data_IF_398936580044
#
_entry.id   IF_398936580044
#
_cell.length_a   1.000
_cell.length_b   1.000
_cell.length_c   1.000
_cell.angle_alpha   90.00
_cell.angle_beta   90.00
_cell.angle_gamma   90.00
#
_symmetry.space_group_name_H-M   'P 1'
#
loop_
_entity.id
_entity.type
_entity.pdbx_description
1 polymer ?
#
# COMPACT_ATOMS: atom_id res chain seq x y z
N UNK A 1 -40.19 18.71 -0.67
CA UNK A 1 -38.72 19.63 -0.47
C UNK A 1 -37.67 18.42 -1.02
N UNK A 2 -36.34 18.99 -1.58
CA UNK A 2 -35.50 18.30 -2.17
C UNK A 2 -34.64 18.00 -1.02
N UNK A 3 -34.44 17.07 -0.55
CA UNK A 3 -32.97 16.72 0.37
C UNK A 3 -31.93 16.29 -0.54
N UNK A 4 -31.02 18.06 -0.05
CA UNK A 4 -29.98 17.66 -0.80
C UNK A 4 -29.10 16.84 -0.44
N UNK A 5 -28.08 16.02 -0.80
CA UNK A 5 -27.56 15.28 -0.68
C UNK A 5 -26.21 15.68 0.17
N UNK A 6 -26.01 16.65 0.40
CA UNK A 6 -25.05 17.21 1.69
C UNK A 6 -25.73 17.40 2.80
N UNK A 7 -26.69 17.06 3.50
CA UNK A 7 -27.52 17.42 4.95
C UNK A 7 -26.76 16.30 5.38
N UNK A 8 -25.41 15.99 5.90
CA UNK A 8 -24.62 14.94 6.38
C UNK A 8 -25.66 14.65 7.65
N UNK A 9 -25.17 15.96 8.53
CA UNK A 9 -25.92 15.85 10.18
C UNK A 9 -27.56 14.84 9.97
N UNK A 10 -28.15 15.73 9.21
CA UNK A 10 -29.55 14.78 9.39
C UNK A 10 -29.71 13.18 8.81
N UNK A 11 -28.47 12.57 7.78
CA UNK A 11 -28.90 11.64 7.51
C UNK A 11 -27.74 10.66 8.70
N UNK A 12 -27.10 11.23 8.75
CA UNK A 12 -26.23 10.95 10.29
C UNK A 12 -27.26 10.16 11.58
N UNK A 13 -28.47 11.18 11.58
CA UNK A 13 -29.26 11.46 12.59
C UNK A 13 -30.13 10.44 12.93
N UNK A 14 -31.06 10.16 11.40
CA UNK A 14 -31.55 8.60 10.91
C UNK A 14 -31.33 8.15 11.17
N UNK A 15 -29.87 7.60 10.49
CA UNK A 15 -29.19 6.11 10.39
C UNK A 15 -28.77 5.67 12.03
N UNK A 16 -28.50 6.77 13.18
CA UNK A 16 -28.28 6.18 14.15
C UNK A 16 -29.39 6.23 14.91
N UNK A 17 -30.69 6.48 14.87
CA UNK A 17 -31.75 6.08 14.86
C UNK A 17 -32.42 4.59 14.50
N UNK A 18 -32.27 4.92 13.54
CA UNK A 18 -32.90 3.63 12.86
C UNK A 18 -32.08 2.21 13.50
N UNK A 19 -30.47 2.40 13.88
CA UNK A 19 -29.90 1.34 14.66
C UNK A 19 -30.22 0.81 15.55
N UNK A 20 -30.90 2.20 16.07
CA UNK A 20 -30.95 2.15 17.51
C UNK A 20 -32.20 1.43 17.56
N UNK A 21 -33.35 1.20 16.53
CA UNK A 21 -34.82 0.94 17.00
C UNK A 21 -34.49 -0.96 15.83
N UNK A 22 -33.19 -1.20 15.76
CA UNK A 22 -32.71 -2.61 16.09
C UNK A 22 -31.58 -2.66 17.08
N UNK A 23 -32.09 -2.33 18.07
CA UNK A 23 -30.97 -2.16 19.10
C UNK A 23 -29.63 -2.38 19.16
N UNK A 24 -29.19 -1.24 18.05
CA UNK A 24 -27.80 -1.20 17.56
C UNK A 24 -27.05 -0.25 18.01
N UNK A 25 -26.12 -0.04 19.47
CA UNK A 25 -25.87 1.17 19.92
C UNK A 25 -24.62 1.60 19.38
N UNK A 26 -24.20 2.61 18.47
CA UNK A 26 -23.12 3.07 17.98
C UNK A 26 -22.33 3.76 19.30
N UNK A 27 -20.77 2.57 19.71
CA UNK A 27 -19.87 3.32 20.30
C UNK A 27 -18.65 3.98 19.87
N UNK A 28 -18.42 3.48 18.45
CA UNK A 28 -17.30 4.20 17.45
C UNK A 28 -18.10 4.94 16.20
N UNK A 29 -17.34 6.20 15.85
CA UNK A 29 -17.62 6.88 14.92
C UNK A 29 -16.39 6.89 13.96
N UNK A 30 -16.15 6.58 12.97
CA UNK A 30 -15.20 7.01 11.89
C UNK A 30 -15.21 8.06 11.11
N UNK A 31 -15.50 9.59 11.14
CA UNK A 31 -15.73 10.41 10.60
C UNK A 31 -14.46 11.26 9.81
N UNK A 32 -14.36 12.16 8.83
CA UNK A 32 -13.59 13.83 9.15
C UNK A 32 -13.55 14.28 10.24
N UNK A 33 -12.46 15.50 10.11
CA UNK A 33 -11.93 15.92 11.68
C UNK A 33 -13.44 17.08 11.60
N UNK A 34 -14.42 17.40 10.59
CA UNK A 34 -15.12 18.80 10.72
C UNK A 34 -16.52 17.86 10.49
N UNK A 35 -17.01 16.75 10.62
CA UNK A 35 -18.20 15.87 10.09
C UNK A 35 -19.29 16.31 11.26
N UNK A 36 -20.12 16.86 10.03
CA UNK A 36 -21.69 16.83 10.97
C UNK A 36 -22.08 16.26 11.34
N UNK A 37 -22.04 14.30 10.86
CA UNK A 37 -22.21 13.27 11.64
C UNK A 37 -21.82 13.03 13.01
N UNK A 38 -20.33 13.13 13.21
CA UNK A 38 -20.33 13.20 15.03
C UNK A 38 -21.18 14.38 15.66
N UNK A 39 -21.53 15.21 15.19
CA UNK A 39 -22.22 16.34 16.06
C UNK A 39 -23.73 15.81 16.37
N UNK A 40 -24.18 15.00 14.79
CA UNK A 40 -25.78 14.30 15.39
C UNK A 40 -25.46 13.54 16.16
N UNK A 41 -24.57 12.51 16.47
CA UNK A 41 -24.49 11.34 17.26
C UNK A 41 -24.51 11.94 18.79
N UNK A 42 -23.36 12.90 18.80
CA UNK A 42 -23.02 13.75 20.20
C UNK A 42 -24.18 14.16 20.86
N UNK A 43 -25.36 14.75 19.55
CA UNK A 43 -26.51 15.72 20.22
C UNK A 43 -27.27 14.42 20.56
N UNK A 44 -27.57 13.52 20.08
CA UNK A 44 -28.50 12.31 20.54
C UNK A 44 -28.25 11.69 21.19
N UNK A 45 -27.06 11.72 22.12
CA UNK A 45 -26.49 11.06 22.98
C UNK A 45 -26.97 12.11 24.53
N UNK A 46 -26.98 13.30 24.17
CA UNK A 46 -27.15 14.64 25.18
C UNK A 46 -28.94 14.72 24.81
N UNK A 47 -29.37 14.52 24.32
CA UNK A 47 -30.97 14.20 24.42
C UNK A 47 -31.00 13.00 24.97
N UNK A 48 -30.35 12.18 25.46
CA UNK A 48 -30.83 10.76 26.22
C UNK A 48 -31.22 9.75 25.13
N UNK A 49 -31.00 10.17 23.91
CA UNK A 49 -31.43 8.78 22.96
C UNK A 49 -30.45 7.49 22.89
N UNK A 50 -29.44 7.92 22.66
CA UNK A 50 -28.50 7.02 22.87
C UNK A 50 -28.00 6.71 23.99
N UNK A 51 -28.05 5.49 24.41
CA UNK A 51 -27.36 5.26 26.14
C UNK A 51 -25.64 5.28 26.32
N UNK A 52 -24.88 4.82 25.01
CA UNK A 52 -23.53 4.77 24.46
C UNK A 52 -22.96 6.27 24.20
N UNK A 53 -22.06 6.86 25.05
CA UNK A 53 -21.35 8.12 24.47
C UNK A 53 -20.14 7.50 23.36
N UNK A 54 -20.59 8.24 21.73
CA UNK A 54 -19.78 8.12 20.99
C UNK A 54 -18.72 8.37 20.84
N UNK A 55 -17.69 7.59 20.40
CA UNK A 55 -16.10 7.69 20.58
C UNK A 55 -15.82 8.29 19.13
N UNK A 56 -15.18 9.70 18.54
CA UNK A 56 -14.93 10.36 17.36
C UNK A 56 -13.38 9.50 17.01
N UNK A 57 -13.58 8.91 15.89
CA UNK A 57 -12.05 8.50 15.37
C UNK A 57 -11.83 8.76 13.59
N UNK A 58 -11.07 9.65 13.30
CA UNK A 58 -10.69 10.34 12.08
C UNK A 58 -10.31 9.15 11.10
N UNK A 59 -10.97 9.37 10.04
CA UNK A 59 -10.67 8.54 8.78
C UNK A 59 -9.37 9.27 7.80
N UNK A 60 -8.59 8.88 8.43
CA UNK A 60 -7.20 8.25 7.27
C UNK A 60 -7.11 8.35 6.34
N UNK A 61 -7.86 7.87 5.35
CA UNK A 61 -8.01 8.20 4.12
C UNK A 61 -8.35 9.34 3.15
N UNK A 62 -9.08 10.19 3.89
CA UNK A 62 -9.15 11.35 4.14
C UNK A 62 -7.64 12.53 4.27
N UNK A 63 -7.37 12.05 5.27
CA UNK A 63 -6.03 12.68 5.99
C UNK A 63 -5.01 12.15 4.94
N UNK A 64 -5.27 11.10 4.33
CA UNK A 64 -3.60 10.61 2.95
C UNK A 64 -4.38 11.69 1.99
N UNK A 65 -5.25 11.73 1.63
CA UNK A 65 -5.90 12.54 0.54
C UNK A 65 -5.51 14.02 0.66
N UNK A 66 -5.74 14.71 1.90
CA UNK A 66 -5.58 15.95 2.35
C UNK A 66 -3.90 16.31 2.13
N UNK A 67 -3.12 15.45 2.70
CA UNK A 67 -1.83 15.46 2.81
C UNK A 67 -1.18 15.52 1.01
N UNK A 68 -1.63 14.63 0.11
CA UNK A 68 -1.65 14.68 -1.18
C UNK A 68 -1.92 15.45 -1.67
N UNK A 69 -3.54 15.87 -1.75
CA UNK A 69 -3.56 17.39 -2.45
C UNK A 69 -3.00 18.26 -1.84
N UNK A 70 -2.61 18.82 -0.89
CA UNK A 70 -1.79 20.22 -0.54
C UNK A 70 -0.31 20.15 -0.56
N UNK A 71 0.48 18.86 -0.88
CA UNK A 71 2.03 18.63 -1.47
C UNK A 71 1.38 19.04 -2.66
N UNK A 72 1.01 18.31 -3.63
CA UNK A 72 0.68 18.48 -4.70
C UNK A 72 0.28 19.97 -5.50
N UNK A 73 -0.64 20.37 -5.02
CA UNK A 73 -1.04 21.47 -5.19
C UNK A 73 0.51 23.05 -4.45
N UNK A 74 1.00 22.37 -4.16
CA UNK A 74 2.28 23.81 -3.74
C UNK A 74 3.12 24.15 -4.29
N UNK A 75 3.18 25.43 -4.65
CA UNK A 75 3.71 25.94 -5.71
C UNK A 75 5.23 26.60 -5.33
N UNK A 76 5.58 26.08 -4.19
CA UNK A 76 7.03 26.37 -3.48
C UNK A 76 7.45 25.01 -3.82
N UNK A 77 7.28 24.05 -3.25
CA UNK A 77 7.47 22.65 -3.70
C UNK A 77 7.48 22.45 -5.22
N UNK A 78 6.98 23.01 -5.79
CA UNK A 78 6.97 22.20 -7.39
C UNK A 78 8.36 23.48 -7.72
N UNK A 79 8.43 24.64 -7.63
CA UNK A 79 9.85 25.04 -7.64
C UNK A 79 11.12 24.56 -7.31
N UNK A 80 11.30 23.71 -6.23
CA UNK A 80 12.11 22.99 -5.83
C UNK A 80 12.39 21.93 -6.01
N UNK A 81 11.67 21.18 -6.96
CA UNK A 81 11.33 19.97 -7.40
C UNK A 81 12.74 20.05 -8.60
N UNK A 82 13.80 18.92 -8.14
CA UNK A 82 14.87 18.98 -9.24
C UNK A 82 14.27 18.47 -10.85
N UNK A 83 13.93 19.14 -11.49
CA UNK A 83 13.69 19.29 -12.62
C UNK A 83 13.90 20.40 -13.48
N UNK A 84 13.84 20.05 -14.87
CA UNK A 84 14.22 21.96 -15.98
C UNK A 84 12.74 21.86 -16.11
N UNK A 85 12.19 21.01 -16.61
CA UNK A 85 10.65 21.33 -17.36
C UNK A 85 9.38 21.39 -16.00
N UNK A 86 8.73 22.55 -16.72
CA UNK A 86 7.41 22.75 -15.40
C UNK A 86 6.88 21.25 -15.22
N UNK A 87 6.57 20.40 -16.27
CA UNK A 87 5.75 19.43 -16.32
C UNK A 87 6.52 17.98 -15.84
N UNK A 88 8.00 18.11 -15.54
CA UNK A 88 8.64 16.97 -15.19
C UNK A 88 8.95 17.56 -13.80
N UNK A 89 8.98 18.72 -13.31
CA UNK A 89 8.67 18.99 -12.02
C UNK A 89 6.90 18.96 -11.03
N UNK A 90 6.38 18.97 -11.92
CA UNK A 90 4.79 18.56 -11.55
C UNK A 90 4.91 17.16 -11.65
N UNK A 91 5.32 16.30 -12.41
CA UNK A 91 5.33 14.76 -12.56
C UNK A 91 6.11 14.14 -11.05
N UNK A 92 7.36 14.78 -10.71
CA UNK A 92 8.27 14.36 -9.76
C UNK A 92 7.73 14.99 -8.23
N UNK A 93 6.53 16.17 -8.56
CA UNK A 93 5.86 16.28 -7.23
C UNK A 93 4.52 15.19 -7.01
N UNK A 94 4.04 14.91 -7.69
CA UNK A 94 3.28 13.86 -8.15
C UNK A 94 3.61 12.81 -7.04
N UNK A 95 4.55 12.25 -7.68
CA UNK A 95 5.37 11.04 -7.29
C UNK A 95 5.93 11.15 -5.10
N UNK A 96 6.78 12.45 -5.53
CA UNK A 96 6.87 12.88 -3.80
C UNK A 96 5.46 12.75 -2.73
N UNK A 97 4.75 13.89 -3.48
CA UNK A 97 3.02 13.78 -2.61
C UNK A 97 2.79 11.99 -2.40
N UNK A 98 2.70 11.01 -3.39
CA UNK A 98 2.84 9.63 -2.95
C UNK A 98 3.01 8.95 -2.05
N UNK A 99 4.51 9.31 -2.20
CA UNK A 99 6.05 8.57 -1.08
C UNK A 99 5.32 9.16 0.14
N UNK A 100 5.24 10.18 0.12
CA UNK A 100 4.81 10.89 1.56
C UNK A 100 3.99 10.61 2.31
N UNK A 101 2.61 10.41 1.62
CA UNK A 101 1.18 9.69 1.58
C UNK A 101 1.54 8.56 2.57
N UNK A 102 2.05 7.58 1.44
CA UNK A 102 2.40 6.49 1.83
C UNK A 102 3.04 6.26 2.94
N UNK A 103 4.17 7.14 3.16
CA UNK A 103 5.19 6.97 4.60
C UNK A 103 4.42 7.63 5.74
N UNK A 104 3.29 8.96 5.75
CA UNK A 104 2.72 9.48 6.75
C UNK A 104 1.65 7.66 7.32
N UNK A 105 1.12 7.66 6.25
CA UNK A 105 0.42 6.19 6.77
C UNK A 105 1.23 5.19 7.21
N UNK A 106 1.80 4.75 6.83
CA UNK A 106 2.85 3.87 7.74
C UNK A 106 3.43 4.64 9.20
N UNK A 107 3.90 5.67 9.22
CA UNK A 107 3.74 5.76 10.56
C UNK A 107 2.39 5.95 11.55
N UNK A 108 1.46 6.39 11.11
CA UNK A 108 0.19 6.77 11.82
C UNK A 108 -0.12 5.21 11.98
N UNK A 109 -0.69 4.11 10.75
CA UNK A 109 -0.59 2.88 11.55
C UNK A 109 0.53 2.05 12.59
N UNK A 110 1.93 2.76 12.86
CA UNK A 110 2.93 2.19 13.57
C UNK A 110 2.08 2.41 15.15
N UNK A 111 1.94 3.97 14.95
CA UNK A 111 1.38 4.63 16.30
C UNK A 111 -0.21 4.49 16.55
N UNK A 112 -1.15 3.64 15.55
CA UNK A 112 -2.02 3.39 16.08
C UNK A 112 -1.99 1.92 16.82
N UNK A 113 -0.75 1.06 16.60
CA UNK A 113 -0.73 0.08 17.24
C UNK A 113 -0.46 0.15 18.92
N UNK A 114 -0.23 1.17 19.00
CA UNK A 114 0.10 2.36 20.23
C UNK A 114 -0.90 2.72 20.94
N UNK A 115 -1.47 3.64 20.23
CA UNK A 115 -2.38 4.63 21.00
C UNK A 115 -3.33 4.67 19.86
N UNK A 116 -5.05 4.60 20.11
CA UNK A 116 -6.18 4.62 19.22
C UNK A 116 -6.37 6.28 18.94
N UNK A 117 -5.74 6.71 17.82
CA UNK A 117 -5.16 8.38 17.69
C UNK A 117 -7.00 9.04 18.02
N UNK A 118 -7.38 9.44 19.38
CA UNK A 118 -8.28 10.05 20.01
C UNK A 118 -8.73 11.54 19.17
N UNK A 119 -9.72 11.56 18.28
CA UNK A 119 -10.39 13.00 17.99
C UNK A 119 -9.42 13.88 17.70
N UNK A 120 -7.98 14.24 17.48
CA UNK A 120 -7.15 15.40 17.31
C UNK A 120 -6.91 15.11 15.69
N UNK A 121 -7.17 16.08 14.98
CA UNK A 121 -6.39 16.21 13.61
C UNK A 121 -5.03 16.49 13.98
N UNK A 122 -4.43 15.17 13.47
CA UNK A 122 -2.73 15.27 13.21
C UNK A 122 -2.15 16.59 12.87
N UNK A 123 -2.93 16.61 12.20
CA UNK A 123 -2.32 18.51 11.44
C UNK A 123 -3.40 19.16 11.81
N UNK A 124 -2.69 20.44 12.19
CA UNK A 124 -3.63 21.57 12.77
C UNK A 124 -4.61 22.04 11.49
N UNK A 125 -5.31 22.95 11.54
CA UNK A 125 -6.12 23.28 10.14
C UNK A 125 -5.45 24.57 9.98
N UNK A 126 -4.94 25.49 10.83
CA UNK A 126 -3.30 26.14 10.46
C UNK A 126 -2.40 25.74 9.64
N UNK A 127 -2.03 24.21 9.81
CA UNK A 127 -1.08 23.70 9.70
C UNK A 127 -0.30 24.30 7.97
N UNK A 128 0.75 25.11 8.49
CA UNK A 128 1.77 25.38 7.33
C UNK A 128 2.88 24.97 7.06
N UNK A 129 3.59 24.60 5.83
CA UNK A 129 4.99 24.26 6.10
C UNK A 129 5.60 25.12 6.16
N UNK A 130 6.31 25.38 7.24
CA UNK A 130 7.76 26.89 7.78
C UNK A 130 8.50 26.58 6.47
N UNK A 131 8.00 27.90 5.95
CA UNK A 131 9.26 27.97 5.03
C UNK A 131 10.38 28.90 5.77
N UNK A 132 11.44 27.97 5.92
CA UNK A 132 12.74 29.04 6.48
C UNK A 132 13.68 28.00 5.74
N UNK A 133 14.82 28.62 5.57
CA UNK A 133 15.71 28.08 4.50
C UNK A 133 16.01 27.16 4.93
N UNK A 134 16.15 26.55 6.14
CA UNK A 134 16.72 25.49 6.65
C UNK A 134 15.28 23.81 6.22
N UNK A 135 14.37 24.46 6.42
CA UNK A 135 13.54 23.54 5.96
C UNK A 135 13.23 23.05 4.98
N UNK A 136 13.50 24.34 3.90
CA UNK A 136 13.77 23.95 2.37
C UNK A 136 15.16 22.74 2.11
N UNK A 137 16.13 23.51 2.32
CA UNK A 137 17.07 22.56 2.69
C UNK A 137 17.23 21.29 2.64
N UNK A 138 16.29 21.31 4.21
CA UNK A 138 16.27 19.78 4.28
C UNK A 138 15.04 18.92 3.66
N UNK A 139 14.53 19.36 2.86
CA UNK A 139 13.59 18.74 2.00
C UNK A 139 14.14 18.40 0.64
N UNK A 140 15.05 19.56 0.28
CA UNK A 140 15.66 19.23 -0.88
C UNK A 140 16.96 18.13 -0.28
N UNK A 141 17.57 18.23 0.19
CA UNK A 141 18.21 16.84 1.01
C UNK A 141 17.49 15.10 0.93
N UNK A 142 15.89 15.59 1.22
CA UNK A 142 15.11 14.02 1.43
C UNK A 142 14.88 13.84 0.11
N UNK A 143 14.49 14.47 -0.99
CA UNK A 143 14.11 14.88 -1.58
C UNK A 143 15.41 13.74 -2.63
N UNK A 144 16.25 14.24 -2.66
CA UNK A 144 17.69 14.38 -3.46
C UNK A 144 17.93 12.48 -2.84
N UNK A 145 18.02 12.50 -1.63
CA UNK A 145 18.20 10.90 -1.06
C UNK A 145 17.45 10.17 -1.60
N UNK A 146 15.75 9.97 -1.87
CA UNK A 146 14.83 9.47 -2.67
C UNK A 146 14.87 9.44 -3.99
N UNK A 147 14.89 10.70 -4.78
CA UNK A 147 14.28 10.89 -6.19
C UNK A 147 15.70 11.64 -6.74
N UNK A 148 16.99 11.75 -5.92
CA UNK A 148 17.79 12.23 -6.58
C UNK A 148 18.90 11.42 -7.78
N UNK A 149 19.58 12.35 -8.86
CA UNK A 149 20.34 11.10 -9.93
C UNK A 149 21.23 10.48 -9.08
N UNK A 150 21.76 10.40 -7.93
CA UNK A 150 22.81 9.17 -7.51
C UNK A 150 21.52 7.55 -6.94
N UNK A 151 20.56 8.39 -6.23
CA UNK A 151 20.17 6.98 -6.06
C UNK A 151 18.83 6.61 -7.12
N UNK A 152 18.50 7.20 -8.49
CA UNK A 152 17.94 6.48 -9.35
C UNK A 152 18.86 5.99 -10.13
N UNK A 153 20.57 6.35 -10.18
CA UNK A 153 21.50 5.46 -11.18
C UNK A 153 21.67 4.51 -10.09
N UNK A 154 21.68 3.99 -9.02
CA UNK A 154 22.26 2.84 -7.42
C UNK A 154 20.72 2.58 -8.21
N UNK A 155 19.76 2.77 -8.02
CA UNK A 155 18.36 2.43 -7.99
C UNK A 155 17.93 1.54 -9.62
N UNK A 156 18.34 2.38 -10.66
CA UNK A 156 18.70 1.52 -12.16
C UNK A 156 19.38 0.29 -12.18
N UNK A 157 20.13 0.06 -11.26
CA UNK A 157 20.80 -1.29 -10.99
C UNK A 157 20.48 -2.23 -10.21
N UNK A 158 20.18 -1.69 -9.32
CA UNK A 158 19.73 -2.91 -8.13
C UNK A 158 18.41 -3.69 -8.47
N UNK A 159 18.68 -4.40 -9.48
CA UNK A 159 17.61 -5.96 -9.69
C UNK A 159 18.26 -7.26 -9.61
N UNK A 160 19.51 -7.29 -8.84
CA UNK A 160 19.86 -8.42 -8.20
C UNK A 160 18.97 -9.01 -6.90
N UNK A 161 18.08 -8.53 -6.91
CA UNK A 161 16.68 -8.75 -6.30
C UNK A 161 16.12 -9.80 -6.99
N UNK A 162 16.30 -9.90 -7.79
CA UNK A 162 15.26 -10.93 -8.91
C UNK A 162 15.44 -12.26 -8.14
N UNK A 163 16.78 -12.44 -7.77
CA UNK A 163 16.57 -14.40 -7.04
C UNK A 163 15.63 -13.79 -5.61
N UNK A 164 16.16 -13.13 -4.82
CA UNK A 164 16.06 -12.91 -3.38
C UNK A 164 14.33 -12.59 -3.19
N UNK A 165 13.58 -11.16 -4.38
CA UNK A 165 12.21 -11.20 -4.23
C UNK A 165 11.37 -12.45 -4.79
N UNK A 166 11.94 -13.62 -5.78
CA UNK A 166 11.49 -14.79 -6.65
C UNK A 166 11.43 -15.13 -5.45
N UNK A 167 12.14 -16.40 -4.24
CA UNK A 167 12.68 -16.61 -3.08
C UNK A 167 11.41 -16.19 -2.60
N UNK A 168 11.35 -14.74 -2.19
CA UNK A 168 10.76 -14.51 -1.06
C UNK A 168 8.79 -14.17 -1.27
N UNK A 169 8.86 -14.19 -2.82
CA UNK A 169 7.32 -14.48 -3.36
C UNK A 169 7.02 -16.20 -2.74
N UNK A 170 8.16 -16.99 -3.50
CA UNK A 170 7.78 -18.04 -2.96
C UNK A 170 7.47 -18.15 -1.57
N UNK A 171 8.48 -17.68 -1.12
CA UNK A 171 7.72 -17.74 0.79
C UNK A 171 7.08 -17.51 0.90
N UNK A 172 6.23 -16.19 0.72
CA UNK A 172 5.04 -15.29 0.74
C UNK A 172 4.16 -16.86 0.38
N UNK A 173 3.66 -17.64 -0.32
CA UNK A 173 3.22 -18.68 -0.95
C UNK A 173 3.02 -19.95 0.07
N UNK A 174 4.45 -20.42 0.33
CA UNK A 174 4.46 -20.86 1.44
C UNK A 174 3.78 -20.15 3.08
N UNK A 175 4.54 -19.36 3.25
CA UNK A 175 4.34 -18.76 4.99
C UNK A 175 3.55 -17.34 4.44
N UNK A 176 1.94 -17.35 4.18
CA UNK A 176 1.42 -16.43 4.02
C UNK A 176 1.25 -15.68 5.76
N UNK A 177 1.31 -14.12 5.19
CA UNK A 177 1.49 -13.62 6.41
C UNK A 177 -0.09 -13.11 6.87
N UNK A 178 -1.27 -13.68 6.86
CA UNK A 178 -2.41 -13.99 7.49
C UNK A 178 -2.26 -15.23 8.12
N UNK A 179 -1.51 -16.02 8.66
CA UNK A 179 -1.53 -17.28 9.28
C UNK A 179 -0.51 -17.22 10.12
N UNK A 180 -0.15 -17.97 11.29
CA UNK A 180 0.84 -18.08 11.76
C UNK A 180 1.35 -19.31 12.01
N UNK A 181 2.03 -20.18 11.58
CA UNK A 181 2.99 -21.38 11.67
C UNK A 181 4.08 -21.42 12.54
N UNK A 182 3.79 -21.29 13.91
CA UNK A 182 4.51 -21.61 14.77
C UNK A 182 5.98 -22.84 15.19
N UNK A 183 5.09 -23.85 14.66
CA UNK A 183 5.32 -25.24 14.62
C UNK A 183 6.17 -25.77 13.58
N UNK A 184 5.78 -25.64 12.53
CA UNK A 184 5.94 -25.92 10.88
C UNK A 184 6.29 -24.85 10.47
N UNK A 185 7.31 -24.03 10.55
CA UNK A 185 7.71 -22.40 10.07
C UNK A 185 8.87 -22.98 8.88
N UNK A 186 9.30 -24.02 9.52
CA UNK A 186 10.95 -23.92 9.17
C UNK A 186 10.75 -24.93 7.76
N UNK A 187 9.94 -25.79 8.09
CA UNK A 187 9.60 -27.12 7.06
C UNK A 187 8.81 -26.27 5.82
N UNK A 188 8.02 -25.14 5.91
CA UNK A 188 7.40 -24.48 4.56
C UNK A 188 8.39 -23.71 4.16
N UNK A 189 9.37 -22.86 4.70
CA UNK A 189 10.25 -22.04 4.06
C UNK A 189 10.86 -23.40 3.08
N UNK A 190 11.46 -24.54 3.74
CA UNK A 190 12.11 -25.40 3.15
C UNK A 190 11.47 -25.89 1.98
N UNK A 191 9.98 -26.27 1.89
CA UNK A 191 9.03 -26.15 0.66
C UNK A 191 9.35 -25.43 -0.54
N UNK A 192 9.25 -24.01 0.23
CA UNK A 192 9.41 -23.01 -0.44
C UNK A 192 10.60 -22.68 -1.46
N UNK A 193 11.84 -23.21 -0.74
CA UNK A 193 13.21 -23.67 -1.29
C UNK A 193 13.26 -24.34 -2.55
N UNK A 194 12.62 -25.94 -1.87
CA UNK A 194 12.51 -26.79 -2.96
C UNK A 194 11.85 -26.47 -4.51
N UNK A 195 10.67 -25.72 -4.06
CA UNK A 195 10.01 -24.91 -5.39
C UNK A 195 10.53 -24.49 -5.96
N UNK A 196 11.49 -23.38 -5.88
CA UNK A 196 12.57 -22.39 -6.37
C UNK A 196 13.21 -23.04 -7.02
N UNK A 197 14.34 -24.09 -6.88
CA UNK A 197 14.73 -25.03 -7.83
C UNK A 197 14.65 -26.00 -8.36
N UNK A 198 13.36 -26.66 -8.24
CA UNK A 198 13.01 -27.84 -8.76
C UNK A 198 11.60 -27.08 -10.29
N UNK A 199 11.16 -25.92 -10.01
CA UNK A 199 10.30 -25.96 -10.55
C UNK A 199 9.15 -25.80 -9.56
N UNK A 200 7.77 -25.12 -9.83
CA UNK A 200 6.35 -25.51 -8.87
C UNK A 200 5.41 -26.96 -9.23
N UNK A 201 6.22 -27.53 -10.40
CA UNK A 201 5.28 -28.40 -10.77
C UNK A 201 6.02 -29.86 -10.12
N UNK A 202 6.97 -29.76 -11.07
CA UNK A 202 8.43 -31.47 -10.23
C UNK A 202 8.35 -30.98 -9.02
N UNK A 203 8.96 -29.91 -8.05
CA UNK A 203 8.16 -29.99 -6.71
C UNK A 203 7.12 -30.66 -6.01
N UNK A 204 6.45 -30.30 -6.53
CA UNK A 204 5.07 -31.23 -6.13
C UNK A 204 5.26 -32.64 -6.09
N UNK A 205 5.18 -33.58 -7.70
CA UNK A 205 5.28 -34.65 -7.88
C UNK A 205 6.74 -35.15 -7.27
N UNK A 206 7.74 -34.72 -7.29
CA UNK A 206 8.78 -35.34 -6.33
C UNK A 206 8.20 -35.45 -4.94
N UNK A 207 7.62 -34.62 -4.32
CA UNK A 207 6.97 -34.81 -2.93
C UNK A 207 5.89 -35.86 -2.78
N UNK A 208 5.23 -35.85 -3.72
CA UNK A 208 4.44 -36.64 -3.62
C UNK A 208 4.48 -38.36 -3.39
N UNK A 209 5.82 -38.09 -4.79
CA UNK A 209 6.51 -39.67 -5.16
C UNK A 209 7.11 -40.58 -3.16
N UNK A 210 8.10 -38.93 -2.91
CA UNK A 210 8.99 -39.53 -1.52
C UNK A 210 8.26 -39.16 -0.71
N UNK A 211 6.66 -39.18 -0.70
CA UNK A 211 6.02 -40.02 0.40
C UNK A 211 4.72 -40.81 0.29
N UNK A 212 5.20 -41.31 -0.79
CA UNK A 212 4.09 -42.83 -1.16
C UNK A 212 2.95 -42.11 -1.70
N UNK A 213 2.69 -41.01 -1.93
CA UNK A 213 1.26 -40.81 -2.34
C UNK A 213 1.24 -39.81 -3.93
N UNK A 214 1.27 -40.69 -4.89
CA UNK A 214 1.67 -40.82 -6.17
C UNK A 214 0.05 -39.59 -6.86
N UNK A 215 0.41 -39.19 -7.16
CA UNK A 215 -0.31 -38.18 -8.09
C UNK A 215 -0.58 -39.09 -9.79
N UNK A 216 -1.65 -39.80 -9.85
CA UNK A 216 -1.99 -40.71 -11.07
C UNK A 216 -1.72 -39.98 -11.99
N UNK A 217 -1.03 -40.64 -12.90
CA UNK A 217 -0.31 -40.47 -14.00
C UNK A 217 -1.49 -40.22 -15.22
N UNK A 218 -1.95 -39.41 -15.98
CA UNK A 218 -3.15 -38.88 -16.61
C UNK A 218 -4.33 -38.10 -15.74
N UNK A 219 -4.08 -38.00 -14.81
CA UNK A 219 -5.08 -37.30 -13.72
C UNK A 219 -5.25 -35.85 -14.10
N UNK A 220 -6.42 -35.27 -14.10
CA UNK A 220 -6.36 -33.67 -13.67
C UNK A 220 -5.67 -33.22 -13.24
N UNK A 221 -5.06 -33.98 -12.16
CA UNK A 221 -4.19 -32.63 -11.38
C UNK A 221 -2.36 -33.11 -11.68
N UNK A 222 -2.53 -34.14 -12.48
CA UNK A 222 -1.07 -34.27 -12.99
C UNK A 222 -0.81 -33.74 -14.04
N UNK A 223 -1.76 -33.34 -15.18
CA UNK A 223 -1.99 -32.61 -16.41
C UNK A 223 -1.68 -31.33 -16.08
N UNK A 224 -2.26 -30.74 -14.64
CA UNK A 224 -2.18 -29.13 -14.65
C UNK A 224 -0.41 -29.26 -13.91
N UNK A 225 -0.32 -29.83 -13.19
CA UNK A 225 1.03 -29.77 -12.57
C UNK A 225 2.19 -29.81 -13.57
N UNK A 226 1.98 -30.69 -14.69
CA UNK A 226 2.69 -30.74 -15.86
C UNK A 226 2.68 -29.54 -16.56
N UNK A 227 1.47 -28.50 -17.14
CA UNK A 227 1.18 -27.30 -17.60
C UNK A 227 1.65 -26.19 -17.07
N UNK A 228 1.43 -26.74 -15.63
CA UNK A 228 2.21 -25.10 -14.71
C UNK A 228 3.97 -25.15 -14.57
N UNK A 229 4.34 -26.48 -14.57
CA UNK A 229 5.96 -26.59 -15.51
C UNK A 229 6.62 -26.44 -16.38
N UNK A 230 5.86 -26.11 -17.41
CA UNK A 230 6.20 -26.33 -19.10
C UNK A 230 5.67 -24.92 -19.31
N UNK A 231 4.82 -24.05 -18.16
CA UNK A 231 4.45 -22.53 -18.55
C UNK A 231 6.43 -21.82 -17.78
N UNK A 232 6.46 -22.34 -16.87
CA UNK A 232 7.31 -21.92 -15.76
C UNK A 232 8.62 -21.93 -16.77
N UNK A 233 9.23 -23.57 -17.54
CA UNK A 233 10.41 -23.18 -17.97
C UNK A 233 10.07 -22.35 -19.62
N UNK A 234 9.06 -22.38 -20.06
CA UNK A 234 9.00 -21.54 -21.06
C UNK A 234 8.96 -19.91 -20.95
N UNK A 235 8.53 -19.26 -19.55
CA UNK A 235 8.90 -18.27 -19.19
C UNK A 235 10.57 -18.36 -18.66
N UNK A 236 11.06 -19.07 -18.06
CA UNK A 236 12.83 -18.77 -17.87
C UNK A 236 13.49 -18.87 -19.62
N UNK A 237 13.03 -19.43 -20.06
CA UNK A 237 13.59 -19.39 -21.68
C UNK A 237 13.29 -17.66 -22.17
N UNK A 238 12.19 -17.45 -21.78
CA UNK A 238 11.90 -16.05 -22.46
C UNK A 238 12.53 -15.15 -21.84
N UNK A 239 12.75 -15.21 -20.56
CA UNK A 239 13.42 -14.47 -20.12
C UNK A 239 15.09 -14.24 -19.89
N UNK A 240 15.52 -14.96 -20.79
CA UNK A 240 17.15 -15.73 -21.54
C UNK A 240 17.18 -14.92 -22.77
N UNK A 241 16.14 -14.96 -23.44
CA UNK A 241 16.34 -14.11 -24.77
C UNK A 241 16.30 -12.64 -24.80
N UNK A 242 17.18 -12.54 -25.80
CA UNK A 242 17.84 -11.30 -26.70
C UNK A 242 16.73 -10.11 -26.56
N UNK A 243 15.80 -10.43 -27.06
CA UNK A 243 14.23 -9.93 -27.20
C UNK A 243 14.22 -9.25 -25.87
N UNK A 244 13.84 -10.16 -25.15
CA UNK A 244 13.21 -9.63 -23.67
C UNK A 244 14.39 -9.20 -22.82
N UNK A 245 15.30 -9.34 -23.48
CA UNK A 245 16.65 -8.31 -22.09
C UNK A 245 16.54 -6.76 -22.89
N UNK A 246 16.48 -7.10 -24.41
CA UNK A 246 16.87 -5.36 -24.78
C UNK A 246 15.16 -4.92 -24.18
N UNK A 247 14.31 -5.22 -24.25
CA UNK A 247 13.02 -4.84 -24.33
C UNK A 247 12.68 -4.58 -22.60
N UNK A 248 13.30 -5.02 -21.76
CA UNK A 248 13.90 -4.73 -20.71
C UNK A 248 14.42 -3.39 -20.33
N UNK A 249 15.52 -3.70 -21.49
CA UNK A 249 16.60 -2.37 -21.09
C UNK A 249 16.02 -0.92 -21.64
N UNK A 250 15.36 -1.18 -22.39
CA UNK A 250 14.19 -0.22 -23.67
C UNK A 250 13.12 0.25 -22.42
N UNK A 251 12.69 -0.55 -21.53
CA UNK A 251 11.26 -0.23 -20.57
C UNK A 251 12.22 0.57 -19.43
N UNK A 252 13.52 0.05 -19.26
CA UNK A 252 13.69 0.82 -18.23
C UNK A 252 14.80 2.26 -18.85
N UNK A 253 14.98 2.21 -19.79
CA UNK A 253 15.58 3.30 -19.98
C UNK A 253 13.79 4.26 -20.14
N UNK A 254 12.91 4.40 -20.81
CA UNK A 254 11.87 4.53 -20.60
C UNK A 254 11.29 5.27 -19.24
N UNK A 255 11.37 4.24 -18.00
CA UNK A 255 10.99 4.52 -17.04
C UNK A 255 11.88 5.40 -16.62
N UNK A 256 13.07 5.66 -16.41
CA UNK A 256 13.82 6.55 -16.16
C UNK A 256 14.31 7.30 -17.15
N UNK A 257 13.83 7.76 -18.15
CA UNK A 257 14.21 8.52 -19.23
C UNK A 257 13.51 9.96 -18.54
N UNK A 258 13.09 10.53 -16.92
CA UNK A 258 12.30 11.50 -16.83
C UNK A 258 13.71 12.11 -16.41
N UNK A 259 14.72 11.93 -16.30
CA UNK A 259 15.99 13.03 -15.97
C UNK A 259 17.06 12.91 -16.94
N UNK A 260 17.23 11.82 -18.04
CA UNK A 260 17.41 12.48 -19.30
C UNK A 260 17.48 13.94 -19.60
N UNK A 261 18.71 14.62 -20.02
CA UNK A 261 18.68 15.84 -20.27
C UNK A 261 18.22 16.95 -20.56
#
# INVERSE_FOLDING_TARGET
MVKSIGDEYTWAKECILDLKADNIEVEHLVTDPDSSAYRAAQDLYEEGTTSTQPEHFLDTRHVSENIRKRTKNDKNLLQIMPARTQVKRQKLLNCFSLDLTERCNAELAQARKKVWLRGRSLLPKTFKIAHSQQNIDFIRKTVNLRLGPNILEKTRLNMNINFVEGFNRSLRRSLPSNVTFKRNVTSRAHSAAHSVNFGPGESVLELCTALHCEVPVGGSAYEALKEIQKVDILQEQHKKTMQYKQFRTDKRAKLYKLYEK
#
